data_IF_987980665425
#
_entry.id   IF_987980665425
#
_cell.length_a   1.000
_cell.length_b   1.000
_cell.length_c   1.000
_cell.angle_alpha   90.00
_cell.angle_beta   90.00
_cell.angle_gamma   90.00
#
_symmetry.space_group_name_H-M   'P 1'
#
loop_
_entity.id
_entity.type
_entity.pdbx_description
1 polymer ?
#
# COMPACT_ATOMS: atom_id res chain seq x y z
N UNK A 1 27.95 -1.65 2.13
CA UNK A 1 26.65 -0.68 2.73
C UNK A 1 26.29 -0.72 3.92
N UNK A 2 26.08 0.69 4.70
CA UNK A 2 25.42 0.76 5.72
C UNK A 2 24.28 0.01 6.16
N UNK A 3 24.26 -0.98 7.46
CA UNK A 3 22.64 -1.73 7.67
C UNK A 3 21.42 -0.63 7.80
N UNK A 4 20.38 -0.91 7.09
CA UNK A 4 19.31 0.50 8.00
C UNK A 4 18.59 0.07 8.17
N UNK A 5 17.68 0.67 9.59
CA UNK A 5 17.16 -0.04 10.74
C UNK A 5 15.89 0.21 10.53
N UNK A 6 14.95 -0.01 10.81
CA UNK A 6 13.49 0.67 11.25
C UNK A 6 13.28 0.78 12.62
N UNK A 7 13.27 1.91 13.02
CA UNK A 7 12.78 2.44 14.21
C UNK A 7 11.60 2.60 15.02
N UNK A 8 10.79 2.73 14.15
CA UNK A 8 9.36 2.87 14.18
C UNK A 8 8.54 2.68 12.52
N UNK A 9 7.05 2.46 13.03
CA UNK A 9 6.63 2.45 11.88
C UNK A 9 5.17 2.43 11.78
N UNK A 10 4.69 3.49 11.97
CA UNK A 10 3.70 4.40 12.68
C UNK A 10 2.41 4.65 11.47
N UNK A 11 1.39 4.64 11.78
CA UNK A 11 -0.04 4.80 10.54
C UNK A 11 -1.22 5.38 10.89
N UNK A 12 -1.92 6.35 10.63
CA UNK A 12 -3.57 6.72 11.12
C UNK A 12 -4.24 5.54 10.49
N UNK A 13 -5.48 5.53 10.96
CA UNK A 13 -6.86 4.87 10.73
C UNK A 13 -6.69 5.17 9.34
N UNK A 14 -7.10 4.11 8.73
CA UNK A 14 -7.69 4.17 7.40
C UNK A 14 -9.52 4.92 7.49
N UNK A 15 -9.36 6.23 7.39
CA UNK A 15 -10.76 6.66 6.74
C UNK A 15 -11.27 6.01 5.45
N UNK A 16 -12.95 6.28 5.30
CA UNK A 16 -13.76 6.12 4.35
C UNK A 16 -13.28 7.21 3.58
N UNK A 17 -12.71 6.55 2.31
CA UNK A 17 -13.25 7.85 1.13
C UNK A 17 -14.48 8.44 0.92
N UNK A 18 -14.86 9.42 1.63
CA UNK A 18 -16.43 9.75 1.80
C UNK A 18 -16.23 11.02 2.57
N UNK A 19 -17.52 11.76 2.41
CA UNK A 19 -17.50 12.98 3.22
C UNK A 19 -18.17 12.63 4.82
N UNK A 20 -18.88 11.20 4.83
CA UNK A 20 -19.19 10.55 6.10
C UNK A 20 -17.43 9.94 7.04
N UNK A 21 -17.04 9.72 6.08
CA UNK A 21 -15.43 8.87 6.61
C UNK A 21 -14.87 10.19 7.83
N UNK A 22 -14.53 9.50 9.01
CA UNK A 22 -13.86 10.16 10.21
C UNK A 22 -12.45 10.96 9.48
N UNK A 23 -12.25 11.10 8.83
CA UNK A 23 -10.74 11.62 8.36
C UNK A 23 -11.57 12.83 7.24
N UNK A 24 -12.08 12.47 6.42
CA UNK A 24 -12.54 13.54 5.27
C UNK A 24 -12.46 14.99 5.44
N UNK A 25 -12.49 15.69 6.77
CA UNK A 25 -12.14 17.09 6.55
C UNK A 25 -10.94 17.57 7.59
N UNK A 26 -10.18 16.63 7.82
CA UNK A 26 -8.68 17.15 7.88
C UNK A 26 -8.38 17.34 6.71
N UNK A 27 -7.10 18.22 6.78
CA UNK A 27 -6.31 18.36 5.15
C UNK A 27 -5.03 17.27 5.36
N UNK A 28 -4.02 16.86 4.29
CA UNK A 28 -2.78 16.20 4.36
C UNK A 28 -1.70 16.31 5.40
N UNK A 29 -2.14 17.77 5.65
CA UNK A 29 -0.88 17.78 6.20
C UNK A 29 -0.99 17.95 7.80
N UNK A 30 -2.32 17.96 7.63
CA UNK A 30 -3.06 18.11 9.41
C UNK A 30 -2.80 16.33 9.56
N UNK A 31 -2.94 15.61 8.60
CA UNK A 31 -2.68 13.94 8.63
C UNK A 31 -1.78 13.23 9.22
N UNK A 32 -0.52 13.74 8.02
CA UNK A 32 0.62 13.68 8.25
C UNK A 32 1.53 14.32 9.58
N UNK A 33 0.84 15.65 10.05
CA UNK A 33 1.41 16.59 11.53
C UNK A 33 0.98 15.46 12.72
N UNK A 34 0.00 14.69 12.85
CA UNK A 34 -0.49 14.22 13.67
C UNK A 34 0.51 12.59 13.74
N UNK A 35 1.51 11.92 12.85
CA UNK A 35 2.64 11.01 12.83
C UNK A 35 3.38 11.58 13.31
N UNK A 36 3.92 12.86 12.64
CA UNK A 36 5.13 13.98 13.29
C UNK A 36 5.22 13.69 14.54
N UNK A 37 3.59 14.81 15.22
CA UNK A 37 3.94 14.76 16.59
C UNK A 37 4.41 13.63 17.65
N UNK A 38 4.08 12.64 17.21
CA UNK A 38 3.67 11.44 17.56
C UNK A 38 5.41 10.66 17.89
N UNK A 39 5.76 11.16 16.79
CA UNK A 39 7.59 10.59 17.32
C UNK A 39 8.10 11.49 17.49
N UNK A 40 8.27 12.62 18.05
CA UNK A 40 8.25 14.09 18.51
C UNK A 40 7.85 13.92 20.15
N UNK A 41 6.80 13.62 20.76
CA UNK A 41 6.12 13.47 21.77
C UNK A 41 6.63 12.26 22.43
N UNK A 42 6.87 11.35 21.36
CA UNK A 42 7.55 10.01 22.09
C UNK A 42 9.35 9.80 22.09
N UNK A 43 10.16 10.99 21.72
CA UNK A 43 11.30 11.31 21.87
C UNK A 43 12.11 10.65 21.01
N UNK A 44 11.25 9.59 19.86
CA UNK A 44 11.76 8.94 19.23
C UNK A 44 12.42 9.68 17.87
N UNK A 45 12.72 10.50 17.84
CA UNK A 45 12.86 11.45 16.67
C UNK A 45 13.37 12.65 17.43
N UNK A 46 14.88 13.23 17.18
CA UNK A 46 15.79 14.31 17.16
C UNK A 46 15.17 15.39 16.06
N UNK A 47 14.18 16.56 16.17
CA UNK A 47 14.13 17.09 14.53
C UNK A 47 15.69 17.51 14.06
N UNK A 48 16.55 18.25 14.87
CA UNK A 48 17.45 18.68 13.92
C UNK A 48 18.91 17.71 13.26
N UNK A 49 18.12 16.18 13.67
CA UNK A 49 18.99 15.01 13.21
C UNK A 49 18.99 14.78 11.72
N UNK A 50 17.16 14.79 11.39
CA UNK A 50 16.33 14.51 10.20
C UNK A 50 17.24 15.01 9.19
N UNK A 51 17.33 13.90 8.37
CA UNK A 51 17.78 14.91 6.85
C UNK A 51 17.26 15.03 6.20
N UNK A 52 15.85 14.28 5.98
CA UNK A 52 15.02 14.23 5.12
C UNK A 52 14.05 13.43 5.41
N UNK A 53 12.62 13.70 4.58
CA UNK A 53 11.37 13.26 4.68
C UNK A 53 10.92 12.73 2.65
N UNK A 54 10.73 11.62 2.61
CA UNK A 54 10.22 11.10 1.39
C UNK A 54 8.76 10.36 1.69
N UNK A 55 7.95 10.94 0.39
CA UNK A 55 6.70 10.59 1.23
C UNK A 55 6.05 10.28 -0.55
N UNK A 56 5.52 8.89 -0.51
CA UNK A 56 4.45 8.13 -1.94
C UNK A 56 3.29 9.04 -1.72
N UNK A 57 2.95 9.32 -2.87
CA UNK A 57 1.50 10.20 -3.29
C UNK A 57 1.46 10.41 -4.54
N UNK A 58 0.14 9.65 -5.27
CA UNK A 58 -0.68 9.42 -6.52
C UNK A 58 -0.63 10.36 -7.17
N UNK A 59 -1.78 10.81 -6.04
CA UNK A 59 -2.64 11.47 -6.90
C UNK A 59 -2.52 13.59 -6.44
N UNK A 60 -0.67 13.91 -6.67
CA UNK A 60 -0.12 15.22 -6.62
C UNK A 60 -1.12 16.49 -6.92
N UNK A 61 -1.90 16.40 -6.78
CA UNK A 61 -2.91 17.32 -7.37
C UNK A 61 -3.33 18.80 -5.55
N UNK A 62 -3.72 19.66 -6.05
CA UNK A 62 -4.63 20.58 -5.12
C UNK A 62 -4.15 20.06 -3.73
N UNK A 63 -4.57 19.64 -2.32
CA UNK A 63 -3.76 19.91 -0.89
C UNK A 63 -2.59 18.83 -1.13
N UNK A 64 -2.90 17.63 -1.89
CA UNK A 64 -1.44 16.94 -1.94
C UNK A 64 -0.42 17.54 -2.70
N UNK A 65 -0.38 18.49 -3.66
CA UNK A 65 0.28 19.43 -4.48
C UNK A 65 1.59 19.48 -3.83
N UNK A 66 2.31 20.33 -4.52
CA UNK A 66 3.55 21.25 -4.10
C UNK A 66 4.26 20.41 -3.32
N UNK A 67 4.82 19.05 -3.82
CA UNK A 67 6.21 18.32 -2.76
C UNK A 67 5.37 18.40 -1.49
N UNK A 68 4.49 17.48 -0.95
CA UNK A 68 3.76 17.22 -0.44
C UNK A 68 4.77 16.89 1.15
N UNK A 69 5.74 16.14 0.78
CA UNK A 69 6.37 15.65 1.48
C UNK A 69 7.60 17.49 2.43
N UNK A 70 7.56 18.08 1.70
CA UNK A 70 9.06 18.95 1.98
C UNK A 70 7.50 19.64 2.68
N UNK A 71 6.57 20.23 2.03
CA UNK A 71 5.38 20.85 2.81
C UNK A 71 4.37 21.11 4.18
N UNK A 72 4.56 19.49 3.98
CA UNK A 72 4.00 18.94 5.52
C UNK A 72 5.25 19.08 6.52
N UNK A 73 6.30 18.42 6.15
CA UNK A 73 8.03 18.98 6.70
C UNK A 73 7.68 20.44 7.81
N UNK A 74 7.93 21.31 6.75
CA UNK A 74 7.78 22.40 7.16
C UNK A 74 6.06 22.99 8.22
N UNK A 75 4.98 22.83 7.54
CA UNK A 75 3.93 22.77 8.26
C UNK A 75 3.57 22.00 9.93
N UNK A 76 5.00 21.05 9.98
CA UNK A 76 5.07 20.54 11.30
C UNK A 76 5.83 21.04 11.73
N UNK A 77 6.58 22.21 11.45
CA UNK A 77 8.14 23.14 12.55
C UNK A 77 9.25 22.24 12.31
N UNK A 78 9.19 21.29 11.25
CA UNK A 78 10.61 20.71 11.16
C UNK A 78 11.45 21.94 10.73
N UNK A 79 13.04 21.70 10.81
CA UNK A 79 13.91 22.52 10.77
C UNK A 79 13.94 22.57 8.67
N UNK A 80 14.17 24.43 8.55
CA UNK A 80 14.40 24.45 7.07
C UNK A 80 15.53 23.24 6.22
N UNK A 81 16.38 22.96 7.50
CA UNK A 81 16.85 22.14 6.39
C UNK A 81 16.93 20.51 6.29
N UNK A 82 16.17 20.58 6.74
CA UNK A 82 15.18 19.24 6.24
C UNK A 82 14.56 19.12 4.96
N UNK A 83 15.44 18.30 3.92
CA UNK A 83 14.66 17.95 2.61
C UNK A 83 13.31 17.17 2.43
N UNK A 84 12.84 17.29 1.48
CA UNK A 84 11.92 16.58 1.21
C UNK A 84 11.45 16.49 -0.15
N UNK A 85 11.33 15.29 -0.78
CA UNK A 85 10.77 14.54 -1.38
C UNK A 85 9.53 13.75 -1.83
N UNK A 86 8.43 14.30 -2.79
CA UNK A 86 7.48 13.12 -2.85
C UNK A 86 7.55 12.53 -4.57
N UNK A 87 7.12 11.50 -4.37
CA UNK A 87 7.01 10.87 -5.34
C UNK A 87 6.02 9.78 -5.62
N UNK A 88 5.57 9.57 -7.26
CA UNK A 88 4.82 8.53 -7.66
C UNK A 88 4.91 7.38 -8.39
N UNK A 89 4.71 6.17 -7.97
CA UNK A 89 5.17 4.55 -8.47
C UNK A 89 3.38 4.16 -8.56
N UNK A 90 2.44 5.20 -8.45
CA UNK A 90 0.83 4.71 -8.22
C UNK A 90 0.86 3.82 -7.12
N UNK A 91 0.11 2.60 -6.96
CA UNK A 91 0.15 2.09 -5.12
C UNK A 91 1.01 1.56 -4.59
N UNK A 92 2.40 1.47 -5.30
CA UNK A 92 4.18 1.35 -5.05
C UNK A 92 4.75 2.41 -4.12
N UNK A 93 3.77 3.51 -4.50
CA UNK A 93 4.62 5.17 -3.86
C UNK A 93 5.42 4.84 -2.68
N UNK A 94 4.54 4.07 -1.67
CA UNK A 94 5.52 4.35 -0.08
C UNK A 94 6.21 3.54 0.07
N UNK A 95 6.38 2.29 -0.35
CA UNK A 95 7.34 1.43 -0.52
C UNK A 95 8.51 1.61 -1.22
N UNK A 96 8.56 2.79 -2.31
CA UNK A 96 9.78 3.15 -2.91
C UNK A 96 10.11 4.70 -2.43
N UNK A 97 9.35 5.17 -2.01
CA UNK A 97 9.66 6.01 -0.88
C UNK A 97 10.81 5.64 0.33
N UNK A 98 10.41 4.42 1.03
CA UNK A 98 11.03 3.38 1.67
C UNK A 98 12.09 3.09 1.15
N UNK A 99 12.40 2.36 -0.27
CA UNK A 99 13.62 2.26 -0.68
C UNK A 99 14.50 3.40 -1.68
N UNK A 100 14.14 4.42 -1.62
CA UNK A 100 14.80 5.48 -1.79
C UNK A 100 15.66 5.99 -0.57
N UNK A 101 14.96 5.91 0.90
CA UNK A 101 15.34 6.17 1.94
C UNK A 101 16.41 4.85 2.41
N UNK A 102 16.33 4.09 2.38
CA UNK A 102 17.54 2.92 2.59
C UNK A 102 18.36 3.06 1.55
N UNK A 103 18.37 3.40 0.18
CA UNK A 103 19.35 3.15 -0.58
C UNK A 103 20.23 4.97 0.37
N UNK A 104 19.47 5.62 0.44
CA UNK A 104 20.55 7.29 1.06
C UNK A 104 21.19 6.70 2.33
N UNK A 105 21.04 5.83 3.23
CA UNK A 105 21.13 5.51 4.18
C UNK A 105 22.34 4.27 4.02
N UNK A 106 21.91 3.23 3.11
CA UNK A 106 22.58 2.35 2.77
C UNK A 106 24.41 3.14 2.19
N UNK A 107 23.91 3.90 1.13
CA UNK A 107 25.07 4.28 0.41
C UNK A 107 25.74 5.62 1.67
N UNK A 108 25.74 5.95 2.69
CA UNK A 108 26.07 6.98 3.97
C UNK A 108 26.02 8.24 3.32
N UNK A 109 24.63 8.95 2.59
CA UNK A 109 24.32 10.21 2.04
C UNK A 109 23.44 10.61 3.49
N UNK A 110 22.50 9.95 4.29
CA UNK A 110 21.97 10.39 5.21
C UNK A 110 22.09 9.00 6.82
N UNK A 111 21.38 9.84 7.34
CA UNK A 111 21.36 9.41 9.20
C UNK A 111 20.42 8.77 9.36
N UNK A 112 19.40 9.52 8.97
CA UNK A 112 17.61 9.24 9.52
C UNK A 112 17.02 10.19 8.25
N UNK A 113 16.10 8.71 8.15
CA UNK A 113 14.94 9.71 6.65
C UNK A 113 13.60 8.79 7.95
N UNK A 114 12.98 9.76 7.37
CA UNK A 114 11.54 9.59 7.48
C UNK A 114 10.78 9.47 5.94
N UNK A 115 10.42 7.80 6.14
CA UNK A 115 10.12 7.27 4.67
C UNK A 115 8.68 6.95 4.77
N UNK A 116 7.30 7.19 3.88
CA UNK A 116 5.83 6.88 4.14
C UNK A 116 5.12 7.41 3.13
N UNK A 117 3.80 7.35 3.13
CA UNK A 117 2.58 7.77 1.80
C UNK A 117 1.41 8.46 2.59
N UNK A 118 1.04 9.46 1.87
CA UNK A 118 -0.31 9.77 2.32
C UNK A 118 -1.03 9.98 0.75
N UNK A 119 -2.52 9.61 1.08
CA UNK A 119 -2.87 9.71 0.09
C UNK A 119 -5.00 9.86 0.63
N UNK A 120 -5.75 10.91 0.56
CA UNK A 120 -6.60 11.37 0.90
C UNK A 120 -7.84 11.22 -0.25
N UNK A 121 -8.27 10.00 -0.45
CA UNK A 121 -9.14 9.87 -1.55
C UNK A 121 -10.60 11.00 -1.48
N UNK A 122 -10.83 11.36 -0.30
CA UNK A 122 -12.08 11.96 0.07
C UNK A 122 -12.05 13.59 -0.63
N UNK A 123 -10.88 13.42 -0.63
CA UNK A 123 -10.47 15.31 -0.64
C UNK A 123 -9.97 15.34 -2.24
N UNK A 124 -9.18 14.50 -2.11
CA UNK A 124 -8.72 14.32 -3.82
C UNK A 124 -8.65 13.55 -4.30
N UNK A 125 -9.94 13.14 -5.38
CA UNK A 125 -10.02 12.37 -5.70
C UNK A 125 -9.22 11.55 -6.82
N UNK A 126 -9.16 10.32 -6.63
CA UNK A 126 -8.51 9.43 -8.34
C UNK A 126 -8.78 10.42 -9.35
N UNK A 127 -7.88 10.19 -9.96
CA UNK A 127 -7.79 10.71 -11.30
C UNK A 127 -8.09 11.98 -11.83
N UNK A 128 -7.70 12.25 -10.70
CA UNK A 128 -8.65 13.87 -11.15
C UNK A 128 -6.99 15.04 -11.41
N UNK A 129 -5.78 14.44 -11.16
CA UNK A 129 -4.46 15.10 -11.91
C UNK A 129 -4.82 15.32 -13.40
N UNK A 130 -5.77 13.99 -14.03
CA UNK A 130 -6.12 14.42 -15.34
C UNK A 130 -4.83 13.91 -16.34
N UNK A 131 -4.05 12.91 -15.37
CA UNK A 131 -3.06 12.43 -16.25
C UNK A 131 -3.43 11.99 -17.93
N UNK A 132 -2.49 12.09 -18.80
CA UNK A 132 -2.72 11.81 -20.16
C UNK A 132 -3.43 10.38 -20.23
N UNK A 133 -2.57 9.63 -20.00
CA UNK A 133 -2.68 8.05 -19.65
C UNK A 133 -3.89 7.67 -19.54
N UNK A 134 -4.34 8.22 -18.56
CA UNK A 134 -6.27 7.91 -18.52
C UNK A 134 -7.66 8.59 -18.89
N UNK A 135 -7.24 9.82 -19.79
CA UNK A 135 -7.64 10.79 -20.17
C UNK A 135 -7.72 11.35 -22.04
N UNK A 136 -6.50 10.31 -22.56
CA UNK A 136 -6.43 10.41 -23.92
C UNK A 136 -6.43 9.01 -24.21
N UNK A 137 -6.77 8.31 -25.13
CA UNK A 137 -7.00 7.05 -25.40
C UNK A 137 -6.07 6.86 -26.31
N UNK A 138 -5.43 7.52 -27.18
CA UNK A 138 -4.41 7.47 -28.06
C UNK A 138 -3.54 7.43 -27.13
N UNK A 139 -2.79 8.52 -26.23
CA UNK A 139 -1.41 8.15 -24.87
C UNK A 139 -1.88 6.79 -24.25
N UNK A 140 -2.80 6.30 -23.94
CA UNK A 140 -3.66 5.15 -23.52
C UNK A 140 -2.89 3.92 -24.58
N UNK A 141 -3.19 3.88 -25.75
CA UNK A 141 -3.22 2.78 -26.49
C UNK A 141 -1.60 2.78 -26.86
N UNK A 142 -0.72 3.77 -26.96
CA UNK A 142 0.66 3.78 -27.27
C UNK A 142 1.38 3.22 -26.17
N UNK A 143 1.12 3.85 -25.04
CA UNK A 143 1.58 3.13 -23.36
C UNK A 143 0.90 1.94 -23.36
N UNK A 144 -0.02 1.27 -24.02
CA UNK A 144 -0.50 -0.33 -23.84
C UNK A 144 -0.77 -0.16 -22.37
N UNK A 145 -1.60 0.97 -21.52
CA UNK A 145 -1.88 0.81 -20.31
C UNK A 145 -3.53 0.68 -20.64
N UNK A 146 -4.09 -0.26 -19.38
CA UNK A 146 -5.34 -0.34 -19.25
C UNK A 146 -6.08 0.36 -18.29
N UNK A 147 -7.32 0.51 -17.58
CA UNK A 147 -7.57 0.98 -16.32
C UNK A 147 -7.67 -0.82 -15.64
N UNK A 148 -7.32 -0.15 -14.20
CA UNK A 148 -7.16 -0.85 -13.16
C UNK A 148 -8.21 -2.00 -13.11
N UNK A 149 -9.28 -2.11 -13.29
CA UNK A 149 -10.17 -2.80 -13.07
C UNK A 149 -10.64 -4.23 -14.27
N UNK A 150 -10.07 -3.69 -15.32
CA UNK A 150 -9.70 -4.58 -16.71
C UNK A 150 -8.73 -4.94 -17.03
N UNK A 151 -7.54 -4.69 -16.05
CA UNK A 151 -6.31 -5.41 -15.89
C UNK A 151 -6.71 -6.47 -15.06
N UNK A 152 -7.42 -6.24 -13.86
CA UNK A 152 -7.45 -7.37 -12.91
C UNK A 152 -8.62 -8.48 -13.30
N UNK A 153 -9.44 -8.16 -15.18
CA UNK A 153 -10.58 -9.43 -14.82
C UNK A 153 -9.52 -9.94 -16.42
N UNK A 154 -8.95 -9.59 -16.73
CA UNK A 154 -7.82 -10.08 -17.61
C UNK A 154 -6.99 -10.70 -16.95
N UNK A 155 -6.64 -10.15 -15.88
CA UNK A 155 -5.46 -11.80 -15.16
C UNK A 155 -6.46 -12.77 -14.59
N UNK A 156 -7.66 -12.53 -14.33
CA UNK A 156 -8.73 -13.59 -13.70
C UNK A 156 -8.95 -14.12 -15.00
N UNK A 157 -9.34 -13.72 -16.56
CA UNK A 157 -9.35 -14.64 -17.41
C UNK A 157 -7.92 -15.82 -17.59
N UNK A 158 -7.18 -14.91 -17.98
CA UNK A 158 -6.21 -15.52 -18.20
C UNK A 158 -5.52 -17.18 -17.22
N UNK A 159 -6.01 -16.86 -15.93
CA UNK A 159 -5.38 -17.42 -14.82
C UNK A 159 -7.03 -18.36 -14.22
N UNK A 160 -7.68 -18.19 -15.15
CA UNK A 160 -9.07 -19.14 -14.80
C UNK A 160 -9.66 -18.79 -13.50
N UNK A 161 -9.47 -18.10 -12.66
CA UNK A 161 -9.83 -17.53 -11.67
C UNK A 161 -11.20 -17.07 -11.83
N UNK A 162 -12.54 -17.83 -10.78
CA UNK A 162 -13.84 -17.85 -11.09
C UNK A 162 -14.16 -16.91 -10.20
N UNK A 163 -15.77 -16.18 -10.40
CA UNK A 163 -16.25 -15.47 -8.99
C UNK A 163 -16.00 -15.75 -7.55
N UNK A 164 -16.52 -16.85 -7.77
CA UNK A 164 -16.68 -17.42 -6.08
C UNK A 164 -15.67 -17.46 -5.56
N UNK A 165 -14.26 -18.02 -5.94
CA UNK A 165 -13.45 -17.76 -5.73
C UNK A 165 -12.35 -16.02 -5.25
N UNK A 166 -12.75 -15.65 -6.27
CA UNK A 166 -12.19 -14.04 -6.16
C UNK A 166 -13.63 -13.42 -4.91
N UNK A 167 -15.26 -13.93 -4.56
CA UNK A 167 -15.52 -13.70 -3.37
C UNK A 167 -15.61 -14.14 -2.07
N UNK A 168 -14.71 -15.49 -2.21
CA UNK A 168 -14.19 -16.72 -1.04
C UNK A 168 -12.98 -15.49 -0.11
N UNK A 169 -12.33 -15.20 -1.25
CA UNK A 169 -10.94 -14.22 -0.49
C UNK A 169 -11.60 -12.99 -0.44
N UNK A 170 -12.65 -12.58 -1.05
CA UNK A 170 -12.92 -11.20 0.29
C UNK A 170 -13.66 -11.51 1.26
N UNK A 171 -14.66 -12.10 1.04
CA UNK A 171 -15.01 -12.52 2.99
C UNK A 171 -13.95 -12.90 3.75
N UNK A 172 -13.09 -14.10 3.23
CA UNK A 172 -11.99 -14.28 4.52
C UNK A 172 -11.07 -12.80 4.79
N UNK A 173 -10.24 -11.83 3.58
CA UNK A 173 -10.32 -10.90 3.96
C UNK A 173 -11.10 -9.78 4.86
N UNK A 174 -12.00 -10.01 4.72
CA UNK A 174 -13.06 -8.72 5.83
C UNK A 174 -13.14 -10.03 7.34
N UNK A 175 -13.09 -11.28 7.34
CA UNK A 175 -13.40 -11.32 8.73
C UNK A 175 -11.99 -11.51 9.55
N UNK A 176 -10.95 -11.73 8.47
CA UNK A 176 -9.26 -11.55 8.87
C UNK A 176 -9.01 -10.13 9.69
N UNK A 177 -9.74 -9.78 8.96
CA UNK A 177 -10.11 -7.64 9.49
C UNK A 177 -10.68 -7.51 10.44
N UNK A 178 -11.65 -8.16 10.80
CA UNK A 178 -12.52 -7.66 11.94
C UNK A 178 -12.28 -8.34 13.23
N UNK A 179 -11.69 -9.90 13.15
CA UNK A 179 -11.28 -10.33 14.06
C UNK A 179 -9.76 -9.29 14.45
N UNK A 180 -8.88 -9.15 13.82
CA UNK A 180 -7.75 -8.52 14.17
C UNK A 180 -7.90 -7.29 14.55
N UNK A 181 -9.07 -6.67 14.03
CA UNK A 181 -9.12 -5.12 14.59
C UNK A 181 -10.29 -5.02 16.16
N UNK A 182 -10.62 -6.55 16.51
CA UNK A 182 -11.75 -6.94 17.75
C UNK A 182 -10.58 -7.35 18.35
N UNK A 183 -9.60 -7.97 18.14
CA UNK A 183 -8.26 -8.27 18.87
C UNK A 183 -7.33 -7.14 19.24
N UNK A 184 -6.93 -6.00 18.75
CA UNK A 184 -6.49 -4.84 19.29
C UNK A 184 -5.18 -5.35 18.60
N UNK A 185 -5.11 -5.98 17.17
CA UNK A 185 -3.82 -6.22 17.14
C UNK A 185 -3.15 -5.05 16.08
N UNK A 186 -4.05 -4.00 15.25
CA UNK A 186 -3.20 -3.02 14.43
C UNK A 186 -2.58 -1.73 15.58
N UNK A 187 -1.25 -2.03 16.26
CA UNK A 187 -0.35 -1.18 17.38
C UNK A 187 0.01 -0.29 16.69
N UNK A 188 0.39 0.08 15.11
CA UNK A 188 1.10 1.03 14.74
C UNK A 188 -0.21 2.23 14.45
N UNK A 189 -1.30 1.69 14.52
CA UNK A 189 -2.70 2.85 14.57
C UNK A 189 -1.98 4.07 15.38
N UNK A 190 -2.06 5.31 14.98
CA UNK A 190 -1.94 6.78 16.19
C UNK A 190 -3.42 7.31 15.60
N UNK A 191 -4.12 7.46 16.81
CA UNK A 191 -5.41 7.77 16.99
C UNK A 191 -5.43 9.51 16.39
N UNK A 192 -6.72 9.92 15.40
CA UNK A 192 -6.71 10.74 14.90
C UNK A 192 -7.68 11.71 15.47
N UNK A 193 -7.60 13.03 16.20
CA UNK A 193 -8.64 14.09 16.58
C UNK A 193 -9.26 14.35 15.68
N UNK A 194 -10.68 14.62 15.03
CA UNK A 194 -10.58 15.23 13.82
C UNK A 194 -12.26 16.10 14.69
N UNK A 195 -11.35 17.69 14.68
CA UNK A 195 -12.35 18.37 15.57
C UNK A 195 -13.46 18.82 14.91
N UNK A 196 -13.80 18.78 13.69
CA UNK A 196 -14.63 19.45 12.61
C UNK A 196 -16.11 18.09 13.39
N UNK A 197 -15.63 17.17 13.34
CA UNK A 197 -16.84 15.89 14.10
C UNK A 197 -17.05 15.57 15.55
N UNK A 198 -15.91 16.52 16.13
CA UNK A 198 -15.77 16.11 17.60
C UNK A 198 -15.51 14.51 18.07
N UNK A 199 -15.01 14.17 16.94
CA UNK A 199 -14.47 12.58 16.94
C UNK A 199 -13.07 12.05 16.68
N UNK A 200 -12.93 10.86 17.58
CA UNK A 200 -11.17 10.31 17.58
C UNK A 200 -11.30 9.18 16.90
N UNK A 201 -10.70 9.11 15.57
CA UNK A 201 -10.62 7.94 14.80
C UNK A 201 -9.43 7.38 15.30
N UNK A 202 -9.74 6.00 15.91
CA UNK A 202 -8.68 5.12 15.97
C UNK A 202 -8.61 3.81 15.57
N UNK A 203 -9.74 3.19 14.73
CA UNK A 203 -9.91 2.08 13.75
C UNK A 203 -10.08 2.40 12.38
N UNK A 204 -9.76 1.11 11.63
CA UNK A 204 -10.05 0.88 10.07
C UNK A 204 -11.20 1.43 10.15
N UNK A 205 -12.21 1.94 9.07
CA UNK A 205 -13.20 2.35 9.16
C UNK A 205 -13.96 1.32 7.76
N UNK A 206 -13.16 0.89 6.90
CA UNK A 206 -13.64 0.20 5.44
C UNK A 206 -13.76 -1.04 6.15
N UNK A 207 -13.75 -2.16 6.75
CA UNK A 207 -14.18 -3.55 7.65
C UNK A 207 -15.93 -3.46 7.41
N UNK A 208 -16.29 -4.26 6.60
CA UNK A 208 -17.64 -4.57 6.55
C UNK A 208 -18.35 -5.95 7.42
N UNK A 209 -18.42 -6.01 8.55
CA UNK A 209 -18.74 -7.44 9.60
C UNK A 209 -19.91 -8.07 8.80
N UNK A 210 -20.83 -7.62 8.24
CA UNK A 210 -22.06 -8.10 7.52
C UNK A 210 -21.87 -8.57 6.41
N UNK A 211 -20.11 -8.97 5.78
CA UNK A 211 -20.49 -9.52 4.67
C UNK A 211 -20.56 -11.13 4.77
N UNK A 212 -21.00 -11.43 3.34
CA UNK A 212 -21.24 -12.75 3.35
C UNK A 212 -21.42 -13.41 1.76
N UNK A 213 -20.98 -14.37 1.54
CA UNK A 213 -21.17 -15.20 0.19
C UNK A 213 -22.68 -14.65 -0.73
N UNK A 214 -23.61 -15.03 0.28
CA UNK A 214 -25.06 -14.83 -0.47
C UNK A 214 -24.98 -13.48 -0.84
N UNK A 215 -24.25 -11.83 -0.03
CA UNK A 215 -24.12 -10.87 -0.71
C UNK A 215 -23.53 -10.56 -1.69
N UNK A 216 -22.33 -11.03 -1.57
CA UNK A 216 -21.09 -11.31 -2.40
C UNK A 216 -21.52 -11.19 -3.68
N UNK A 217 -22.04 -12.47 -3.90
CA UNK A 217 -22.53 -13.17 -5.03
C UNK A 217 -23.62 -12.48 -6.27
N UNK A 218 -24.36 -11.42 -5.30
CA UNK A 218 -25.59 -10.47 -5.52
C UNK A 218 -24.80 -9.24 -6.50
N UNK A 219 -23.47 -9.12 -6.29
CA UNK A 219 -22.93 -7.53 -6.65
C UNK A 219 -23.03 -7.90 -8.49
N UNK A 220 -23.12 -6.81 -9.18
CA UNK A 220 -22.74 -6.28 -10.43
C UNK A 220 -21.38 -6.52 -10.36
N UNK A 221 -21.06 -7.28 -12.06
CA UNK A 221 -19.57 -7.17 -12.09
C UNK A 221 -19.47 -5.22 -12.18
N UNK A 222 -18.18 -4.67 -11.98
CA UNK A 222 -17.99 -3.20 -12.13
C UNK A 222 -17.30 -2.64 -13.26
N UNK A 223 -17.11 -3.81 -14.38
CA UNK A 223 -15.96 -3.35 -15.06
C UNK A 223 -16.59 -4.06 -16.66
N UNK A 224 -17.64 -4.42 -16.83
CA UNK A 224 -18.51 -5.01 -17.87
C UNK A 224 -18.98 -4.09 -18.90
N UNK A 225 -19.01 -2.47 -18.17
CA UNK A 225 -19.42 -1.82 -19.09
C UNK A 225 -18.27 -1.11 -20.16
N UNK A 226 -17.28 -1.22 -19.23
CA UNK A 226 -16.44 -0.51 -19.58
C UNK A 226 -15.46 -1.28 -20.67
N UNK A 227 -15.67 -2.95 -20.75
CA UNK A 227 -15.59 -3.98 -21.51
C UNK A 227 -15.76 -3.92 -22.57
N UNK A 228 -17.29 -3.55 -22.70
CA UNK A 228 -17.85 -3.59 -23.69
C UNK A 228 -17.87 -2.46 -24.71
N UNK A 229 -17.24 -1.63 -24.62
CA UNK A 229 -17.10 -0.02 -24.82
C UNK A 229 -15.65 -0.31 -26.00
N UNK A 230 -14.94 -1.84 -25.87
CA UNK A 230 -14.21 -2.08 -26.86
C UNK A 230 -12.56 -2.41 -26.06
N UNK A 231 -12.72 -2.37 -25.24
CA UNK A 231 -11.82 -2.62 -24.14
C UNK A 231 -11.15 -4.59 -24.20
N UNK A 232 -12.41 -4.80 -23.91
CA UNK A 232 -12.29 -6.34 -24.20
C UNK A 232 -11.98 -7.19 -25.23
N UNK A 233 -12.22 -6.38 -26.61
CA UNK A 233 -11.93 -6.46 -27.62
C UNK A 233 -10.62 -5.77 -27.76
N UNK A 234 -9.70 -4.66 -27.66
CA UNK A 234 -8.60 -4.94 -27.33
C UNK A 234 -7.70 -5.72 -26.74
N UNK A 235 -8.14 -6.35 -25.20
CA UNK A 235 -7.44 -7.25 -24.70
C UNK A 235 -6.93 -8.71 -25.61
N UNK A 236 -8.44 -8.94 -26.21
CA UNK A 236 -8.35 -10.71 -27.05
C UNK A 236 -7.58 -10.24 -27.91
N UNK A 237 -7.19 -9.06 -28.69
CA UNK A 237 -6.40 -8.78 -30.04
C UNK A 237 -5.04 -8.94 -29.14
N UNK A 238 -4.95 -8.73 -27.77
CA UNK A 238 -3.36 -8.59 -27.12
C UNK A 238 -2.97 -10.48 -26.51
N UNK A 239 -4.33 -10.45 -26.11
CA UNK A 239 -4.15 -11.86 -25.89
C UNK A 239 -5.25 -13.25 -26.50
N UNK A 240 -4.70 -13.99 -27.81
CA UNK A 240 -5.84 -14.85 -28.59
C UNK A 240 -5.78 -15.81 -28.11
N UNK A 241 -5.49 -16.60 -27.21
CA UNK A 241 -5.10 -17.42 -26.38
C UNK A 241 -7.23 -17.50 -25.87
N UNK A 242 -7.35 -16.34 -24.90
CA UNK A 242 -8.44 -16.35 -24.61
C UNK A 242 -9.84 -15.80 -25.59
N UNK A 243 -10.74 -16.86 -25.72
CA UNK A 243 -12.18 -16.48 -26.31
C UNK A 243 -13.02 -15.19 -26.01
N UNK A 244 -12.89 -15.20 -24.73
CA UNK A 244 -13.92 -13.83 -23.79
C UNK A 244 -12.87 -13.29 -22.50
N UNK A 245 -13.04 -11.83 -22.12
CA UNK A 245 -12.94 -11.56 -21.04
C UNK A 245 -13.89 -11.64 -19.73
N UNK A 246 -13.88 -12.64 -18.70
CA UNK A 246 -14.72 -12.72 -17.61
C UNK A 246 -14.54 -11.45 -16.55
N UNK A 247 -15.61 -11.28 -16.63
CA UNK A 247 -15.84 -9.84 -15.81
C UNK A 247 -16.15 -10.33 -14.38
N UNK A 248 -15.38 -10.60 -13.16
CA UNK A 248 -15.83 -10.94 -12.21
C UNK A 248 -15.52 -9.61 -11.15
N UNK A 249 -14.99 -9.09 -11.39
CA UNK A 249 -14.59 -8.03 -10.13
C UNK A 249 -16.36 -7.28 -9.81
N UNK A 250 -16.55 -6.90 -8.46
CA UNK A 250 -17.20 -6.01 -8.14
C UNK A 250 -16.68 -4.83 -6.97
N UNK A 251 -17.96 -4.21 -6.71
CA UNK A 251 -17.15 -3.41 -5.30
C UNK A 251 -16.98 -4.46 -3.72
N UNK A 252 -17.80 -5.75 -3.98
CA UNK A 252 -17.31 -7.15 -2.56
C UNK A 252 -16.28 -7.00 -2.73
N UNK A 253 -15.52 -7.68 -3.80
CA UNK A 253 -13.96 -8.44 -4.26
C UNK A 253 -13.12 -7.27 -4.77
N UNK A 254 -13.18 -5.83 -4.46
CA UNK A 254 -12.38 -5.33 -4.93
C UNK A 254 -11.68 -4.01 -3.62
N UNK A 255 -11.08 -2.89 -3.72
CA UNK A 255 -10.40 -2.96 -2.70
C UNK A 255 -11.22 -1.18 -2.37
N UNK A 256 -11.82 -1.18 -1.19
CA UNK A 256 -12.41 0.13 -0.29
C UNK A 256 -11.41 1.26 -0.96
N UNK A 257 -11.85 2.60 -1.71
CA UNK A 257 -10.47 3.77 -1.43
C UNK A 257 -10.70 4.23 0.26
N UNK A 258 -9.86 4.75 0.50
CA UNK A 258 -9.33 4.93 1.75
C UNK A 258 -8.53 6.61 1.99
N UNK A 259 -8.94 6.98 2.54
CA UNK A 259 -7.76 8.50 3.67
C UNK A 259 -6.75 7.59 4.40
N UNK A 260 -5.82 7.68 4.25
CA UNK A 260 -4.55 7.41 5.41
C UNK A 260 -3.24 8.09 5.09
N UNK A 261 -1.95 8.90 6.01
CA UNK A 261 -1.09 8.62 5.98
C UNK A 261 -0.01 7.33 6.47
N UNK A 262 1.17 7.44 6.49
CA UNK A 262 1.95 6.21 7.20
C UNK A 262 3.53 6.82 7.37
N UNK A 263 3.98 6.70 7.91
CA UNK A 263 5.38 7.27 8.00
C UNK A 263 6.28 5.81 9.10
N UNK A 264 7.94 5.71 8.39
CA UNK A 264 8.61 5.10 8.37
C UNK A 264 10.25 5.39 8.92
N UNK A 265 10.29 5.32 10.66
CA UNK A 265 11.61 6.04 10.54
C UNK A 265 12.99 5.24 10.17
N UNK A 266 13.97 5.84 9.64
CA UNK A 266 14.68 5.16 9.05
C UNK A 266 16.06 5.78 9.75
N UNK A 267 16.69 4.84 10.18
CA UNK A 267 18.30 5.05 10.51
C UNK A 267 19.42 4.31 10.76
N UNK A 268 20.32 4.68 10.07
CA UNK A 268 22.01 4.03 10.32
C UNK A 268 22.57 3.17 11.58
N UNK A 269 21.12 3.79 12.40
CA UNK A 269 22.00 3.30 13.96
C UNK A 269 20.84 1.91 14.34
N UNK A 270 20.97 0.99 15.08
CA UNK A 270 20.17 0.07 15.55
C UNK A 270 19.19 0.77 17.02
N UNK A 271 19.59 2.23 17.38
CA UNK A 271 18.57 2.39 18.14
C UNK A 271 17.96 3.96 17.41
N UNK A 272 17.23 4.58 18.17
CA UNK A 272 17.04 6.51 17.76
C UNK A 272 17.98 6.90 18.43
N UNK A 273 18.00 8.52 18.18
CA UNK A 273 18.57 9.36 18.24
C UNK A 273 19.30 9.44 19.67
N UNK A 274 18.21 9.37 20.38
CA UNK A 274 18.49 9.64 22.09
C UNK A 274 18.99 8.29 22.71
N UNK A 275 18.97 6.44 21.84
CA UNK A 275 19.33 5.42 22.44
C UNK A 275 18.02 4.60 23.14
N UNK A 276 16.96 5.53 23.29
CA UNK A 276 16.21 5.16 24.24
C UNK A 276 15.20 3.33 23.29
N UNK A 277 14.85 3.75 21.91
CA UNK A 277 14.50 3.26 21.08
C UNK A 277 14.94 1.85 20.33
N UNK A 278 15.03 0.94 20.20
CA UNK A 278 15.75 -0.01 19.59
C UNK A 278 14.97 0.07 18.01
N UNK A 279 16.02 -0.89 17.07
CA UNK A 279 14.91 -1.47 15.82
C UNK A 279 14.06 -2.35 16.32
N UNK A 280 12.65 -1.70 15.33
CA UNK A 280 12.03 -2.97 15.36
C UNK A 280 12.13 -4.05 14.32
N UNK A 281 12.66 -3.63 13.05
CA UNK A 281 13.07 -4.71 12.26
C UNK A 281 14.71 -3.80 11.44
N UNK A 282 15.39 -4.72 10.39
CA UNK A 282 16.18 -4.54 9.89
C UNK A 282 15.93 -4.81 7.69
N UNK A 283 16.35 -3.39 7.08
CA UNK A 283 15.44 -3.95 5.75
C UNK A 283 16.58 -4.74 4.93
N UNK A 284 16.28 -5.42 4.65
CA UNK A 284 17.21 -6.72 4.05
C UNK A 284 17.35 -6.84 3.00
N UNK A 285 16.21 -6.19 1.64
CA UNK A 285 16.65 -6.44 0.42
C UNK A 285 15.21 -5.79 0.13
N UNK A 286 15.38 -5.49 -1.46
CA UNK A 286 14.28 -4.19 -1.92
C UNK A 286 14.60 -4.75 -3.28
N UNK A 287 13.41 -5.28 -4.49
CA UNK A 287 12.94 -5.35 -5.52
C UNK A 287 11.90 -4.48 -5.80
N UNK A 288 12.46 -3.97 -7.09
CA UNK A 288 11.66 -3.03 -8.09
C UNK A 288 11.41 -3.49 -9.05
N UNK A 289 10.26 -3.67 -10.14
CA UNK A 289 10.12 -4.64 -11.82
C UNK A 289 8.66 -3.33 -12.11
N UNK A 290 8.60 -4.18 -13.30
CA UNK A 290 7.70 -3.54 -14.04
C UNK A 290 7.36 -4.80 -14.83
N UNK A 291 6.53 -5.41 -15.04
CA UNK A 291 5.67 -6.31 -15.58
C UNK A 291 5.31 -5.87 -17.17
N UNK A 292 4.20 -6.88 -17.71
CA UNK A 292 3.96 -6.07 -19.13
C UNK A 292 2.46 -5.03 -18.60
N UNK A 293 2.91 -4.12 -19.19
CA UNK A 293 1.99 -2.89 -18.49
C UNK A 293 0.32 -3.28 -19.04
N UNK A 294 -0.38 -4.32 -19.82
CA UNK A 294 -1.41 -4.44 -20.09
C UNK A 294 -2.03 -5.16 -19.14
N UNK A 295 -1.22 -6.16 -18.36
CA UNK A 295 -1.71 -6.88 -17.10
C UNK A 295 -2.58 -5.83 -16.09
N UNK A 296 -1.74 -4.58 -16.09
CA UNK A 296 -1.67 -3.03 -15.23
C UNK A 296 -1.59 -3.57 -13.51
N UNK A 297 -1.79 -4.81 -13.38
CA UNK A 297 -1.69 -5.51 -11.56
C UNK A 297 -0.90 -6.30 -11.21
N UNK A 298 -0.10 -6.94 -12.16
CA UNK A 298 0.61 -8.05 -12.27
C UNK A 298 2.42 -7.88 -11.10
N UNK A 299 2.72 -6.79 -10.94
CA UNK A 299 3.93 -6.74 -10.35
C UNK A 299 4.51 -7.10 -9.26
N UNK A 300 3.34 -7.71 -7.99
CA UNK A 300 3.54 -7.97 -6.50
C UNK A 300 4.33 -9.64 -7.06
N UNK A 301 3.64 -10.27 -7.76
CA UNK A 301 4.58 -11.41 -8.32
C UNK A 301 6.16 -11.46 -8.43
N UNK A 302 6.23 -10.64 -9.92
CA UNK A 302 7.53 -10.49 -10.26
C UNK A 302 8.84 -9.68 -9.22
N UNK A 303 8.29 -8.64 -8.16
CA UNK A 303 8.61 -7.85 -7.43
C UNK A 303 9.32 -8.94 -6.18
N UNK A 304 8.22 -9.99 -5.77
CA UNK A 304 8.65 -10.96 -4.34
C UNK A 304 9.58 -12.02 -5.11
N UNK A 305 9.29 -12.35 -6.23
CA UNK A 305 10.32 -13.44 -7.52
C UNK A 305 11.50 -12.83 -6.89
N UNK A 306 11.91 -11.78 -7.65
CA UNK A 306 13.14 -11.06 -7.82
C UNK A 306 13.85 -11.17 -6.57
N UNK A 307 12.93 -10.51 -5.35
CA UNK A 307 13.26 -10.27 -4.05
C UNK A 307 13.79 -11.56 -3.22
N UNK A 308 13.14 -12.53 -3.65
CA UNK A 308 13.77 -13.55 -3.16
C UNK A 308 14.80 -14.81 -3.73
N UNK A 309 14.93 -14.16 -5.23
CA UNK A 309 16.57 -14.70 -5.83
C UNK A 309 17.52 -13.93 -5.49
N UNK A 310 17.15 -12.83 -4.95
CA UNK A 310 18.36 -12.08 -4.72
C UNK A 310 18.75 -11.66 -3.45
N UNK A 311 18.08 -12.68 -2.71
CA UNK A 311 18.34 -12.51 -1.06
C UNK A 311 18.54 -13.82 -0.78
N UNK A 312 18.90 -15.02 -2.14
CA UNK A 312 18.41 -16.38 -2.00
C UNK A 312 18.18 -17.10 -1.04
N UNK A 313 16.59 -16.94 -1.14
CA UNK A 313 15.41 -17.45 -0.42
C UNK A 313 14.76 -17.82 -1.24
N UNK A 314 13.67 -18.71 -0.50
CA UNK A 314 12.61 -19.26 -0.85
C UNK A 314 11.61 -19.07 -0.52
N UNK A 315 10.07 -19.14 -0.40
CA UNK A 315 9.24 -19.07 -0.04
C UNK A 315 8.74 -19.31 1.68
N UNK A 316 9.57 -20.52 1.82
CA UNK A 316 9.34 -21.35 3.16
C UNK A 316 10.02 -20.88 4.06
N UNK A 317 11.28 -19.77 3.47
CA UNK A 317 11.94 -19.27 4.80
C UNK A 317 11.58 -17.89 4.97
N UNK A 318 10.42 -17.82 4.43
CA UNK A 318 9.64 -16.27 4.74
C UNK A 318 8.60 -16.42 5.85
N UNK A 319 8.30 -16.10 6.95
CA UNK A 319 7.63 -16.55 8.14
C UNK A 319 5.78 -16.27 7.95
N UNK A 320 6.15 -14.84 7.19
CA UNK A 320 4.52 -13.86 6.39
C UNK A 320 4.54 -13.13 5.72
N UNK A 321 3.87 -12.74 4.82
CA UNK A 321 3.31 -12.35 3.75
C UNK A 321 2.39 -11.05 3.94
N UNK A 322 2.54 -9.62 3.59
CA UNK A 322 1.70 -8.88 3.31
C UNK A 322 2.12 -8.80 2.02
N UNK A 323 0.76 -9.01 1.22
CA UNK A 323 0.63 -8.72 -0.16
C UNK A 323 -0.08 -8.03 -0.66
N UNK A 324 -0.44 -7.09 -1.26
CA UNK A 324 -1.68 -6.40 -2.01
C UNK A 324 -2.75 -6.68 -2.52
N UNK A 325 -4.42 -6.60 -1.70
CA UNK A 325 -4.58 -6.83 -2.25
C UNK A 325 -5.55 -6.18 -3.44
N UNK A 326 -4.86 -5.82 -4.80
CA UNK A 326 -5.52 -4.54 -5.29
C UNK A 326 -6.80 -4.56 -6.13
N UNK A 327 -6.72 -6.19 -6.49
CA UNK A 327 -8.35 -7.02 -6.60
C UNK A 327 -8.35 -8.41 -6.23
N UNK A 328 -9.11 -9.09 -6.12
CA UNK A 328 -8.85 -9.90 -5.38
C UNK A 328 -8.50 -11.27 -6.54
N UNK A 329 -8.39 -11.14 -7.99
CA UNK A 329 -7.85 -12.14 -9.10
C UNK A 329 -6.08 -11.73 -8.68
N UNK A 330 -5.76 -10.77 -8.61
CA UNK A 330 -4.26 -10.70 -8.29
C UNK A 330 -3.79 -10.98 -7.49
N UNK A 331 -4.25 -10.75 -6.45
CA UNK A 331 -4.07 -11.41 -4.80
C UNK A 331 -3.63 -13.47 -5.02
N UNK A 332 -4.79 -13.92 -5.05
CA UNK A 332 -4.94 -15.22 -6.24
C UNK A 332 -4.06 -15.43 -7.09
N UNK A 333 -3.55 -14.48 -8.02
CA UNK A 333 -2.60 -15.05 -8.92
C UNK A 333 -1.42 -15.02 -8.05
N UNK A 334 -1.19 -14.20 -7.54
CA UNK A 334 0.43 -14.02 -6.74
C UNK A 334 0.53 -15.57 -5.55
N UNK A 335 -0.44 -15.64 -4.93
CA UNK A 335 -0.45 -17.12 -4.15
C UNK A 335 -0.43 -18.04 -5.08
N UNK A 336 -0.56 -18.76 -5.94
CA UNK A 336 -1.05 -19.78 -6.60
C UNK A 336 0.57 -19.88 -7.16
N UNK A 337 1.04 -18.54 -7.73
CA UNK A 337 2.33 -18.28 -8.63
C UNK A 337 3.41 -19.01 -7.72
N UNK A 338 3.19 -18.39 -6.69
CA UNK A 338 4.16 -18.33 -5.91
C UNK A 338 4.37 -19.84 -4.51
N UNK A 339 3.06 -20.08 -4.37
CA UNK A 339 2.68 -21.57 -3.54
C UNK A 339 3.19 -21.27 -2.15
N UNK A 340 2.44 -19.67 -1.88
CA UNK A 340 2.26 -18.84 -0.75
C UNK A 340 1.49 -19.65 0.24
N UNK A 341 1.66 -20.16 1.53
CA UNK A 341 0.73 -20.96 2.31
C UNK A 341 0.03 -20.17 2.72
N UNK A 342 -1.42 -20.12 3.07
CA UNK A 342 -2.99 -19.32 3.08
C UNK A 342 -2.26 -18.53 4.30
N UNK A 343 -2.27 -19.55 5.55
CA UNK A 343 -1.49 -18.93 6.75
C UNK A 343 -0.60 -18.20 7.13
N UNK A 344 -0.13 -17.58 6.09
CA UNK A 344 1.44 -16.69 6.33
C UNK A 344 0.92 -15.82 5.50
N UNK A 345 -0.23 -15.88 4.44
CA UNK A 345 -0.71 -14.65 3.73
C UNK A 345 -1.97 -13.94 4.12
N UNK A 346 -1.53 -12.38 4.14
CA UNK A 346 -2.16 -11.27 4.72
C UNK A 346 -3.49 -11.78 6.07
N UNK A 347 -2.87 -12.38 6.86
CA UNK A 347 -3.05 -13.11 7.95
C UNK A 347 -4.15 -12.28 9.20
N UNK A 348 -4.30 -10.94 9.16
CA UNK A 348 -5.36 -9.98 9.34
C UNK A 348 -5.92 -9.15 9.01
N UNK A 349 -6.24 -9.93 7.56
CA UNK A 349 -6.66 -9.50 6.60
C UNK A 349 -5.75 -7.94 5.55
N UNK A 350 -6.40 -8.14 4.17
CA UNK A 350 -5.81 -7.25 3.36
C UNK A 350 -6.33 -5.81 2.93
N UNK A 351 -5.75 -5.23 1.93
CA UNK A 351 -6.59 -3.69 1.25
C UNK A 351 -7.94 -3.61 1.04
N UNK A 352 -8.61 -5.11 0.14
CA UNK A 352 -10.08 -5.31 0.20
C UNK A 352 -11.19 -4.73 1.24
N UNK A 353 -10.69 -5.49 2.44
CA UNK A 353 -10.81 -5.40 3.82
C UNK A 353 -10.68 -4.02 4.42
N UNK A 354 -9.84 -4.05 4.47
CA UNK A 354 -8.92 -2.49 5.29
C UNK A 354 -9.33 -1.66 4.63
N UNK A 355 -8.92 -0.98 3.31
CA UNK A 355 -9.30 0.17 2.57
C UNK A 355 -7.73 0.20 1.88
N UNK A 356 -7.81 1.09 0.80
CA UNK A 356 -6.15 1.03 -0.35
C UNK A 356 -6.35 2.57 -0.44
N UNK A 357 -5.28 3.53 0.92
CA UNK A 357 -5.34 5.31 0.20
C UNK A 357 -3.87 4.95 -0.53
N UNK A 358 -4.11 4.42 -1.55
CA UNK A 358 -2.76 4.60 -3.00
C UNK A 358 -1.50 4.18 -2.60
N UNK A 359 -0.97 5.71 -2.68
CA UNK A 359 -0.03 6.01 -2.03
C UNK A 359 0.63 5.99 -1.08
N UNK A 360 0.12 5.87 -0.23
CA UNK A 360 0.19 5.24 1.10
C UNK A 360 0.31 3.79 1.75
N UNK A 361 -0.30 2.92 0.80
CA UNK A 361 -0.95 1.96 1.27
C UNK A 361 0.61 0.66 1.50
N UNK A 362 1.69 0.97 0.83
CA UNK A 362 3.17 0.50 0.93
C UNK A 362 3.09 0.42 2.39
N UNK A 363 3.63 1.50 2.83
CA UNK A 363 4.00 1.33 4.69
C UNK A 363 2.51 1.73 5.35
N UNK A 364 1.33 1.74 5.12
CA UNK A 364 0.87 1.40 6.17
C UNK A 364 0.70 -0.11 6.19
N UNK A 365 0.83 -1.11 5.15
CA UNK A 365 0.92 -2.61 5.04
C UNK A 365 2.20 -2.60 5.83
N UNK A 366 3.29 -2.68 5.39
CA UNK A 366 5.01 -2.17 6.37
C UNK A 366 4.40 -2.42 8.09
N UNK A 367 3.49 -0.96 8.25
CA UNK A 367 3.66 -1.43 9.65
C UNK A 367 2.68 -1.58 10.43
N UNK A 368 0.97 -2.62 9.78
CA UNK A 368 0.51 -3.70 9.95
C UNK A 368 1.77 -5.26 10.14
N UNK A 369 2.16 -5.26 9.05
CA UNK A 369 3.33 -6.68 9.14
C UNK A 369 4.27 -6.79 10.24
N UNK A 370 5.24 -5.63 10.72
CA UNK A 370 5.97 -5.68 11.96
C UNK A 370 5.56 -5.61 12.81
N UNK A 371 3.67 -5.23 12.84
CA UNK A 371 3.36 -5.51 14.52
C UNK A 371 2.26 -6.68 14.74
N UNK A 372 2.65 -7.47 13.51
CA UNK A 372 2.48 -9.31 13.51
C UNK A 372 3.41 -10.23 13.54
N UNK A 373 4.31 -9.63 13.17
CA UNK A 373 5.75 -10.33 13.45
C UNK A 373 6.11 -9.82 14.56
N UNK A 374 6.10 -9.03 15.52
CA UNK A 374 6.12 -8.56 16.57
C UNK A 374 5.41 -9.90 17.85
N UNK A 375 4.01 -9.40 17.22
CA UNK A 375 2.94 -10.30 18.17
C UNK A 375 2.99 -11.48 18.25
N UNK A 376 3.65 -12.39 17.17
CA UNK A 376 3.95 -14.02 16.64
C UNK A 376 5.64 -14.71 17.31
N UNK A 377 6.28 -13.47 16.97
CA UNK A 377 7.53 -13.55 17.42
C UNK A 377 8.30 -14.46 16.37
N UNK A 378 8.29 -13.73 15.14
CA UNK A 378 8.98 -14.58 14.28
C UNK A 378 9.51 -13.17 13.47
N UNK A 379 10.75 -13.94 12.17
CA UNK A 379 12.21 -12.94 11.74
C UNK A 379 11.87 -12.23 10.82
N UNK A 380 11.45 -13.21 9.39
CA UNK A 380 11.52 -12.85 7.80
C UNK A 380 10.25 -12.20 7.85
N UNK A 381 10.31 -11.08 7.26
CA UNK A 381 8.76 -10.43 6.44
C UNK A 381 9.23 -9.98 5.37
N UNK A 382 8.06 -10.29 4.27
CA UNK A 382 7.84 -9.70 3.13
C UNK A 382 6.31 -8.75 3.24
N UNK A 383 6.83 -7.33 2.82
CA UNK A 383 5.51 -6.63 1.86
C UNK A 383 5.95 -6.67 0.54
N UNK A 384 4.46 -7.25 -0.41
CA UNK A 384 4.72 -6.04 -1.58
C UNK A 384 3.47 -5.73 -2.17
N UNK A 385 4.13 -4.69 -3.09
CA UNK A 385 2.67 -3.93 -3.85
C UNK A 385 2.99 -3.94 -5.23
N UNK A 386 1.48 -4.27 -6.44
CA UNK A 386 1.43 -3.95 -7.33
C UNK A 386 0.99 -2.11 -7.58
N UNK A 387 1.71 -1.88 -8.45
CA UNK A 387 0.77 -0.32 -9.17
C UNK A 387 0.08 -0.72 -10.59
N UNK A 388 -0.32 0.23 -10.70
CA UNK A 388 -0.73 0.79 -12.34
C UNK A 388 0.49 0.27 -13.82
N UNK A 389 0.08 0.09 -14.52
CA UNK A 389 0.89 -0.13 -15.39
C UNK A 389 1.86 -1.37 -15.51
N UNK A 390 1.98 -2.42 -14.52
CA UNK A 390 2.75 -3.45 -14.48
C UNK A 390 3.77 -2.99 -13.11
N UNK A 391 3.57 -1.78 -12.49
CA UNK A 391 4.73 -0.96 -11.58
C UNK A 391 4.67 -2.48 -9.86
N UNK A 392 5.82 -3.01 -9.13
CA UNK A 392 5.57 -3.86 -8.51
C UNK A 392 7.11 -3.13 -7.88
N UNK A 393 7.05 -3.76 -6.60
CA UNK A 393 8.03 -2.88 -5.44
C UNK A 393 7.60 -4.32 -4.07
N UNK A 394 9.02 -4.68 -3.48
CA UNK A 394 8.46 -5.53 -2.51
C UNK A 394 9.98 -4.99 -1.69
N UNK A 395 9.45 -5.60 -0.17
CA UNK A 395 10.40 -5.45 0.72
C UNK A 395 10.53 -6.38 1.48
N UNK A 396 11.74 -7.02 2.04
CA UNK A 396 12.28 -7.84 3.07
C UNK A 396 12.48 -7.21 4.18
N UNK A 397 12.33 -7.03 5.11
CA UNK A 397 12.53 -7.14 6.60
C UNK A 397 12.84 -8.32 7.46
N UNK A 398 14.06 -8.35 8.42
CA UNK A 398 14.54 -9.29 9.58
C UNK A 398 14.10 -8.74 10.71
N UNK A 399 13.27 -8.79 11.59
CA UNK A 399 13.31 -8.88 12.82
C UNK A 399 14.65 -9.59 13.87
N UNK A 400 15.08 -9.28 14.56
CA UNK A 400 16.42 -9.92 15.87
C UNK A 400 15.62 -10.55 16.75
#
# INVERSE_FOLDING_TARGET
>A
MNQVHIIEAIRTPRGKAKESGGLSDLNPHELLNVLYDDLVNKEILELDLLDEVILGCVTQQGEQAGNIAKSSSLYAGHPDSVSGLTINRFCSSSLDALNIGYLKIASGQHSFVIAGGIEMMSRVPMLSDNAAIWTDPKTALDARIFMMGSGADLIASLNKISREEADLLALSSQQKALKAQESDLFKSIVPVFNKSKNLTCSKDECIRPETTMDGLSKLKPSFEKLGSQGVDALQLKYFPELKEIKHIHTPGNSPAMADAASIIFLSKHKHSSNAQYKSRATIKGVAVVNDDPRLVLSGCKLATSKLLKECNLSVKDIDIFEIHEAFAATIINVQRELEIPEDKLNVNGGVIALGHPMGATGTVMLSSLIDEMERIDVSNGIVATSGAAGAGTAILIERE
#
